data_IF_162713392673
#
_entry.id   IF_162713392673
#
_cell.length_a   1.000
_cell.length_b   1.000
_cell.length_c   1.000
_cell.angle_alpha   90.00
_cell.angle_beta   90.00
_cell.angle_gamma   90.00
#
_symmetry.space_group_name_H-M   'P 1'
#
loop_
_entity.id
_entity.type
_entity.pdbx_description
1 polymer ?
#
# COMPACT_ATOMS: atom_id res chain seq x y z
N UNK A 1 10.72 -15.72 26.20
CA UNK A 1 10.92 -15.34 24.51
C UNK A 1 10.04 -14.27 24.30
N UNK A 2 10.44 -13.46 23.71
CA UNK A 2 9.38 -12.31 24.08
C UNK A 2 8.35 -12.44 22.83
N UNK A 3 6.83 -11.97 23.26
CA UNK A 3 6.20 -12.14 22.65
C UNK A 3 5.84 -11.01 21.54
N UNK A 4 5.92 -11.45 20.35
CA UNK A 4 5.90 -10.45 19.26
C UNK A 4 4.39 -10.45 19.37
N UNK A 5 4.00 -8.57 19.19
CA UNK A 5 2.71 -8.34 19.08
C UNK A 5 2.19 -8.62 17.65
N UNK A 6 1.09 -8.85 17.32
CA UNK A 6 0.51 -8.97 15.75
C UNK A 6 1.07 -8.14 14.63
N UNK A 7 1.25 -6.60 15.58
CA UNK A 7 1.44 -5.35 14.85
C UNK A 7 3.12 -5.07 14.65
N UNK A 8 3.74 -6.00 15.52
CA UNK A 8 5.22 -6.32 15.39
C UNK A 8 5.58 -7.05 14.11
N UNK A 9 4.94 -8.15 14.08
CA UNK A 9 4.86 -8.88 13.03
C UNK A 9 4.11 -8.43 11.69
N UNK A 10 3.47 -8.18 11.89
CA UNK A 10 3.09 -6.59 10.21
C UNK A 10 3.84 -5.85 10.11
N UNK A 11 4.26 -5.13 10.43
CA UNK A 11 5.48 -3.97 10.73
C UNK A 11 6.87 -4.89 10.29
N UNK A 12 7.47 -5.68 10.71
CA UNK A 12 8.56 -6.62 10.14
C UNK A 12 8.52 -7.13 8.77
N UNK A 13 6.91 -7.81 8.21
CA UNK A 13 6.64 -8.14 7.28
C UNK A 13 6.71 -7.11 6.03
N UNK A 14 6.07 -6.32 6.39
CA UNK A 14 6.36 -4.95 5.42
C UNK A 14 7.53 -4.33 5.64
N UNK A 15 8.52 -4.36 6.38
CA UNK A 15 10.14 -4.06 6.04
C UNK A 15 10.69 -4.90 4.90
N UNK A 16 10.17 -6.50 5.38
CA UNK A 16 10.79 -7.16 4.34
C UNK A 16 10.55 -7.27 2.93
N UNK A 17 9.06 -7.35 2.77
CA UNK A 17 8.67 -6.89 1.48
C UNK A 17 8.71 -6.26 0.41
N UNK A 18 9.06 -4.80 1.38
CA UNK A 18 9.92 -3.80 0.18
C UNK A 18 11.02 -3.75 0.40
N UNK A 19 12.03 -4.65 1.00
CA UNK A 19 13.38 -4.98 1.34
C UNK A 19 13.69 -6.14 0.17
N UNK A 20 12.82 -7.38 0.02
CA UNK A 20 13.02 -8.31 -0.90
C UNK A 20 12.40 -7.96 -2.27
N UNK A 21 12.04 -7.06 -2.48
CA UNK A 21 11.78 -6.28 -4.27
C UNK A 21 12.83 -5.78 -4.85
N UNK A 22 13.63 -5.47 -4.39
CA UNK A 22 15.29 -5.17 -5.00
C UNK A 22 16.78 -6.25 -4.74
N UNK A 23 16.60 -7.32 -4.13
CA UNK A 23 17.54 -8.19 -3.49
C UNK A 23 17.06 -9.65 -4.41
N UNK A 24 16.94 -9.59 -5.87
CA UNK A 24 17.09 -11.22 -6.57
C UNK A 24 18.19 -10.59 -7.55
N UNK A 25 19.80 -10.89 -7.39
CA UNK A 25 21.10 -11.40 -7.76
C UNK A 25 22.06 -11.05 -7.22
N UNK A 26 22.67 -12.23 -6.81
CA UNK A 26 24.44 -12.46 -7.03
C UNK A 26 24.76 -12.56 -4.92
N UNK A 27 24.85 -14.57 -5.28
CA UNK A 27 25.60 -14.97 -4.55
C UNK A 27 27.41 -14.69 -4.56
N UNK A 28 28.03 -14.25 -3.05
CA UNK A 28 29.28 -14.52 -3.43
C UNK A 28 29.83 -15.12 -2.18
N UNK A 29 30.31 -15.77 -1.50
CA UNK A 29 30.80 -16.36 -0.39
C UNK A 29 32.40 -15.43 0.14
N UNK A 30 32.95 -15.50 1.72
CA UNK A 30 33.71 -15.93 2.07
C UNK A 30 34.59 -14.51 2.43
N UNK A 31 35.64 -14.58 3.76
CA UNK A 31 36.39 -13.50 4.30
C UNK A 31 36.09 -13.29 5.66
N UNK A 32 36.75 -13.74 6.56
CA UNK A 32 37.51 -12.92 7.41
C UNK A 32 38.66 -11.86 7.43
N UNK A 33 38.63 -10.91 8.68
CA UNK A 33 39.50 -10.38 8.93
C UNK A 33 39.53 -9.26 9.53
N UNK A 34 39.59 -9.16 10.78
CA UNK A 34 40.49 -8.22 11.56
C UNK A 34 40.10 -6.33 11.54
N UNK A 35 39.90 -5.98 12.78
CA UNK A 35 39.68 -4.37 13.02
C UNK A 35 41.13 -3.62 12.44
N UNK A 36 41.15 -2.38 12.61
CA UNK A 36 41.83 -1.97 13.38
C UNK A 36 41.37 -0.37 13.25
N UNK A 37 41.15 -0.11 14.63
CA UNK A 37 41.42 1.14 14.92
C UNK A 37 41.36 2.53 14.63
N UNK A 38 40.62 3.45 14.19
CA UNK A 38 41.01 4.85 13.65
C UNK A 38 39.80 5.69 13.66
N UNK A 39 39.24 6.45 14.71
CA UNK A 39 38.34 7.29 14.35
C UNK A 39 38.83 8.22 12.94
N UNK A 40 37.73 8.02 11.56
CA UNK A 40 37.80 9.18 11.12
C UNK A 40 36.21 10.08 11.63
N UNK A 41 36.00 11.04 10.88
CA UNK A 41 35.42 11.79 11.48
C UNK A 41 33.96 11.20 10.58
N UNK A 42 33.02 10.53 11.48
CA UNK A 42 31.61 10.35 10.93
C UNK A 42 30.89 11.05 9.82
N UNK A 43 31.40 10.26 8.61
CA UNK A 43 31.03 10.66 7.45
C UNK A 43 29.71 10.71 7.70
N UNK A 44 28.67 12.48 7.27
CA UNK A 44 27.41 12.77 7.42
C UNK A 44 26.47 11.24 6.31
N UNK A 45 25.97 10.79 6.60
CA UNK A 45 24.75 10.08 5.71
C UNK A 45 24.35 10.86 5.00
N UNK A 46 24.25 10.50 3.56
CA UNK A 46 23.75 11.45 2.46
C UNK A 46 22.56 10.49 2.34
N UNK A 47 21.46 11.48 2.21
CA UNK A 47 20.20 11.33 2.11
C UNK A 47 19.19 11.65 1.10
N UNK A 48 19.42 10.82 -0.17
CA UNK A 48 18.94 11.16 -1.84
C UNK A 48 17.80 12.03 -1.29
N UNK A 49 17.69 13.35 -1.91
CA UNK A 49 16.68 14.21 -1.57
C UNK A 49 15.62 13.88 -3.18
N UNK A 50 16.02 12.98 -4.21
CA UNK A 50 14.76 12.32 -4.81
C UNK A 50 13.94 11.18 -3.70
N UNK A 51 14.94 10.26 -3.06
CA UNK A 51 14.02 9.26 -2.31
C UNK A 51 13.91 9.87 -0.93
N UNK A 52 14.08 10.23 -0.58
CA UNK A 52 14.18 10.70 0.67
C UNK A 52 14.73 9.79 1.79
N UNK A 53 15.70 8.98 1.61
CA UNK A 53 16.28 7.31 1.58
C UNK A 53 17.69 7.94 2.04
N UNK A 54 18.35 7.39 2.90
CA UNK A 54 20.10 7.48 3.09
C UNK A 54 20.05 6.06 2.21
N UNK A 55 21.65 6.41 1.89
CA UNK A 55 22.19 5.78 0.48
C UNK A 55 23.15 5.26 1.36
N UNK A 56 23.22 3.36 1.14
CA UNK A 56 23.71 2.62 1.46
C UNK A 56 25.52 2.49 1.57
N UNK A 57 26.61 2.39 1.74
CA UNK A 57 27.49 2.54 1.92
C UNK A 57 28.05 1.14 1.06
N UNK A 58 27.24 0.40 1.01
CA UNK A 58 27.70 -0.93 0.43
C UNK A 58 26.67 -0.97 -1.08
N UNK A 59 26.46 0.00 -1.15
CA UNK A 59 24.95 -0.30 -2.65
C UNK A 59 25.67 0.22 -4.09
N UNK A 60 25.02 -0.53 -4.86
CA UNK A 60 25.31 -0.50 -6.05
C UNK A 60 25.94 1.02 -7.16
N UNK A 61 25.76 2.01 -6.32
CA UNK A 61 25.90 3.11 -6.33
C UNK A 61 27.02 4.26 -5.28
N UNK A 62 27.83 4.93 -5.96
CA UNK A 62 28.34 5.76 -4.88
C UNK A 62 27.28 7.13 -4.70
N UNK A 63 28.32 7.77 -3.40
CA UNK A 63 27.28 8.84 -3.13
C UNK A 63 27.17 9.80 -4.05
N UNK A 64 28.79 10.15 -4.62
CA UNK A 64 28.76 10.84 -5.85
C UNK A 64 27.83 10.91 -6.66
N UNK A 65 27.74 9.54 -6.98
CA UNK A 65 26.71 8.71 -8.33
C UNK A 65 25.49 9.20 -8.09
N UNK A 66 24.50 9.23 -6.82
CA UNK A 66 23.38 9.49 -6.31
C UNK A 66 23.38 10.99 -6.05
N UNK A 67 23.86 11.93 -5.62
CA UNK A 67 24.29 13.70 -5.83
C UNK A 67 23.88 13.58 -7.21
N UNK A 68 24.64 13.25 -7.86
CA UNK A 68 24.86 13.86 -9.57
C UNK A 68 23.51 13.48 -9.91
N UNK A 69 22.76 12.12 -9.54
CA UNK A 69 21.60 11.55 -10.22
C UNK A 69 20.55 12.65 -9.75
N UNK A 70 20.55 12.56 -8.25
CA UNK A 70 19.21 13.48 -7.97
C UNK A 70 19.81 15.40 -8.16
N UNK A 71 20.56 15.36 -8.39
CA UNK A 71 20.29 16.78 -9.08
C UNK A 71 20.17 17.11 -10.23
N UNK A 72 20.34 16.04 -11.15
CA UNK A 72 19.63 16.02 -12.76
C UNK A 72 18.47 15.60 -12.67
N UNK A 73 17.77 15.18 -11.90
CA UNK A 73 16.11 14.83 -11.61
C UNK A 73 15.65 16.10 -10.92
N UNK A 74 16.30 16.71 -10.20
CA UNK A 74 15.91 18.18 -9.68
C UNK A 74 15.54 19.13 -10.46
N UNK A 75 17.06 19.08 -11.09
CA UNK A 75 16.89 20.22 -12.45
C UNK A 75 15.48 19.99 -13.39
N UNK A 76 15.42 18.49 -13.58
CA UNK A 76 14.78 18.18 -14.94
C UNK A 76 13.05 18.86 -14.76
N UNK A 77 12.66 18.04 -13.24
CA UNK A 77 11.76 17.60 -12.54
C UNK A 77 11.10 18.96 -11.44
N UNK A 78 11.97 19.45 -11.23
CA UNK A 78 11.51 20.39 -9.83
C UNK A 78 11.57 19.64 -8.58
N UNK A 79 11.77 18.04 -8.75
CA UNK A 79 11.28 17.27 -7.37
C UNK A 79 9.56 16.74 -7.66
N UNK A 80 9.70 15.66 -6.83
CA UNK A 80 8.53 15.25 -6.70
C UNK A 80 7.36 15.62 -5.53
N UNK A 81 6.05 15.99 -6.18
CA UNK A 81 4.85 16.32 -5.74
C UNK A 81 4.05 15.48 -4.97
N UNK A 82 3.80 14.80 -4.19
CA UNK A 82 2.97 13.74 -3.35
C UNK A 82 1.57 14.13 -3.06
N UNK A 83 0.53 13.63 -4.37
CA UNK A 83 -0.79 14.11 -4.22
C UNK A 83 -1.43 12.85 -3.19
N UNK A 84 -2.48 13.39 -2.77
CA UNK A 84 -3.30 12.73 -1.68
C UNK A 84 -4.09 11.75 -2.58
N UNK A 85 -4.53 10.78 -2.47
CA UNK A 85 -5.64 10.03 -2.76
C UNK A 85 -7.04 10.54 -2.21
N UNK A 86 -8.12 10.91 -3.32
CA UNK A 86 -9.30 11.71 -3.17
C UNK A 86 -10.07 10.47 -4.17
N UNK A 87 -11.32 10.53 -2.91
CA UNK A 87 -12.26 9.84 -3.22
C UNK A 87 -13.21 9.05 -1.84
N UNK A 88 -14.06 7.84 -2.09
CA UNK A 88 -14.44 7.05 -1.38
C UNK A 88 -13.55 6.62 -0.52
N UNK A 89 -13.81 6.48 0.32
CA UNK A 89 -13.21 5.73 1.51
C UNK A 89 -13.45 4.18 2.04
N UNK A 90 -12.63 3.27 2.22
CA UNK A 90 -12.75 1.81 3.01
C UNK A 90 -13.24 2.74 4.20
N UNK A 91 -14.65 1.22 4.70
CA UNK A 91 -14.94 1.29 5.92
C UNK A 91 -14.92 0.01 6.27
N UNK A 92 -14.13 -0.11 7.71
CA UNK A 92 -13.79 -1.51 8.68
C UNK A 92 -14.96 -1.34 9.30
N UNK A 93 -15.70 -2.04 10.17
CA UNK A 93 -16.71 -2.09 10.76
C UNK A 93 -16.30 -3.30 11.86
N UNK A 94 -16.05 -3.10 12.84
CA UNK A 94 -16.07 -4.38 14.12
C UNK A 94 -17.44 -4.52 14.63
N UNK A 95 -18.39 -5.32 14.35
CA UNK A 95 -19.65 -5.37 14.70
C UNK A 95 -19.87 -6.78 15.53
N UNK A 96 -19.06 -7.06 16.18
CA UNK A 96 -19.00 -8.05 17.25
C UNK A 96 -19.59 -7.82 18.34
N UNK A 97 -19.81 -8.57 19.46
CA UNK A 97 -20.75 -8.41 20.23
C UNK A 97 -19.38 -7.65 21.44
N UNK A 98 -18.33 -8.32 21.19
CA UNK A 98 -17.20 -7.87 22.36
C UNK A 98 -15.99 -7.55 21.46
N UNK A 99 -15.69 -6.12 20.14
CA UNK A 99 -14.26 -5.83 19.80
C UNK A 99 -13.28 -6.21 20.28
N UNK A 100 -12.15 -7.01 19.72
CA UNK A 100 -10.66 -7.50 19.89
C UNK A 100 -10.25 -7.26 19.12
N UNK A 101 -10.37 -6.54 17.75
CA UNK A 101 -9.86 -7.08 16.83
C UNK A 101 -8.92 -5.19 16.45
N UNK A 102 -7.71 -5.16 16.60
CA UNK A 102 -7.33 -3.97 16.24
C UNK A 102 -7.53 -3.29 14.91
N UNK A 103 -8.63 -3.28 14.51
CA UNK A 103 -9.20 -2.81 13.27
C UNK A 103 -8.57 -1.52 12.53
N UNK A 104 -8.08 -0.62 13.43
CA UNK A 104 -6.92 0.85 13.39
C UNK A 104 -5.88 0.35 12.82
N UNK A 105 -5.42 -0.90 13.32
CA UNK A 105 -3.78 -1.01 12.82
C UNK A 105 -4.28 -2.13 11.44
N UNK A 106 -4.78 -2.56 11.00
CA UNK A 106 -5.45 -3.06 9.77
C UNK A 106 -5.54 -1.75 8.80
N UNK A 107 -6.19 -0.81 9.47
CA UNK A 107 -6.50 0.43 8.83
C UNK A 107 -5.27 1.17 7.76
N UNK A 108 -4.48 1.18 9.39
CA UNK A 108 -3.35 1.86 8.98
C UNK A 108 -2.31 1.54 8.55
N UNK A 109 -2.18 -0.17 8.45
CA UNK A 109 -1.66 -1.03 7.03
C UNK A 109 -1.71 -0.75 5.71
N UNK A 110 -3.24 -1.22 5.44
CA UNK A 110 -4.11 -0.80 4.74
C UNK A 110 -3.81 0.69 3.97
N UNK A 111 -3.87 1.74 4.51
CA UNK A 111 -3.06 2.55 3.96
C UNK A 111 -1.90 3.17 3.56
N UNK A 112 -0.99 2.84 4.93
CA UNK A 112 0.35 2.07 3.87
C UNK A 112 0.52 2.09 3.01
N UNK A 113 -0.25 0.52 2.37
CA UNK A 113 -0.04 0.07 1.50
C UNK A 113 -0.57 0.50 0.27
N UNK A 114 -1.85 1.30 0.22
CA UNK A 114 -2.75 1.52 -0.42
C UNK A 114 -2.81 2.89 -1.11
N UNK A 115 -2.27 3.59 -0.07
CA UNK A 115 -2.18 4.89 -0.01
C UNK A 115 -3.83 5.54 0.02
N UNK A 116 -4.72 4.48 0.49
CA UNK A 116 -6.03 5.14 0.34
C UNK A 116 -6.60 5.02 2.03
N UNK A 117 -7.26 6.17 2.53
CA UNK A 117 -7.83 6.43 3.46
C UNK A 117 -8.98 5.47 3.56
N UNK A 118 -9.15 4.49 5.19
CA UNK A 118 -9.95 3.94 5.87
C UNK A 118 -10.80 4.38 6.91
N UNK A 119 -11.80 4.49 7.17
CA UNK A 119 -12.87 4.53 8.68
C UNK A 119 -12.66 3.34 9.17
N UNK A 120 -12.91 3.45 10.33
CA UNK A 120 -12.83 2.34 11.23
C UNK A 120 -13.88 2.44 12.00
N UNK A 121 -15.04 1.41 12.44
CA UNK A 121 -16.17 1.71 13.37
C UNK A 121 -16.00 0.75 14.03
N UNK A 122 -16.74 0.86 15.48
CA UNK A 122 -16.68 0.10 16.29
C UNK A 122 -18.30 -0.33 16.71
N UNK A 123 -19.48 -1.25 16.48
CA UNK A 123 -20.75 -1.09 16.36
C UNK A 123 -21.65 -2.70 16.51
N UNK A 124 -21.70 -2.85 17.45
CA UNK A 124 -21.54 -4.33 17.49
C UNK A 124 -23.61 -4.55 16.35
N UNK A 125 -23.88 -5.66 16.03
CA UNK A 125 -24.64 -5.69 14.94
C UNK A 125 -26.01 -6.00 15.84
N UNK A 126 -26.07 -6.15 17.18
CA UNK A 126 -27.15 -6.59 17.80
C UNK A 126 -27.46 -7.83 17.45
N UNK A 127 -28.94 -8.43 17.35
CA UNK A 127 -29.52 -9.35 16.48
C UNK A 127 -29.67 -9.39 15.12
N UNK A 128 -29.32 -8.15 14.56
CA UNK A 128 -29.49 -8.21 13.06
C UNK A 128 -28.58 -9.40 12.19
N UNK A 129 -29.26 -9.56 11.08
CA UNK A 129 -28.49 -10.56 10.11
C UNK A 129 -27.50 -10.02 9.39
N UNK A 130 -26.12 -10.15 9.70
CA UNK A 130 -25.08 -9.74 8.88
C UNK A 130 -24.79 -9.22 7.89
N UNK A 131 -25.60 -9.45 6.75
CA UNK A 131 -25.81 -8.98 5.53
C UNK A 131 -26.67 -7.80 5.56
N UNK A 132 -27.89 -7.39 5.96
CA UNK A 132 -28.79 -6.75 6.26
C UNK A 132 -28.03 -5.61 6.88
N UNK A 133 -27.64 -6.19 7.89
CA UNK A 133 -26.71 -4.91 9.13
C UNK A 133 -25.32 -3.97 7.77
N UNK A 134 -24.75 -4.90 7.29
CA UNK A 134 -23.60 -4.76 6.36
C UNK A 134 -24.52 -3.78 5.58
N UNK A 135 -25.61 -4.00 4.30
CA UNK A 135 -26.12 -2.96 3.61
C UNK A 135 -26.72 -1.70 4.15
N UNK A 136 -27.06 -2.02 5.02
CA UNK A 136 -27.54 -0.95 6.09
C UNK A 136 -26.54 0.07 6.25
N UNK A 137 -25.46 0.17 6.18
CA UNK A 137 -24.36 0.64 6.83
C UNK A 137 -23.77 1.07 5.56
N UNK A 138 -23.39 0.24 4.29
CA UNK A 138 -23.22 0.58 3.24
C UNK A 138 -24.23 1.87 2.46
N UNK A 139 -24.99 1.73 2.90
CA UNK A 139 -26.39 2.77 2.21
C UNK A 139 -25.92 3.77 2.66
N UNK A 140 -26.00 4.12 4.20
CA UNK A 140 -25.65 5.44 5.26
C UNK A 140 -24.48 6.13 4.24
N UNK A 141 -23.20 4.97 4.61
CA UNK A 141 -22.49 6.06 4.16
C UNK A 141 -21.88 5.86 2.80
N UNK A 142 -22.07 4.77 2.15
CA UNK A 142 -21.62 5.02 0.61
C UNK A 142 -20.33 5.09 0.81
N UNK A 143 -19.19 4.14 1.38
CA UNK A 143 -17.87 3.74 1.18
C UNK A 143 -17.48 3.13 0.05
N UNK A 144 -16.63 3.28 -0.26
CA UNK A 144 -15.47 2.73 -1.69
C UNK A 144 -16.04 1.60 -1.30
N UNK A 145 -15.65 0.39 0.02
CA UNK A 145 -15.97 -0.74 0.13
C UNK A 145 -16.63 -0.74 1.83
N UNK A 146 -17.13 -1.73 2.10
CA UNK A 146 -17.39 -2.54 3.64
C UNK A 146 -16.96 -3.49 3.74
N UNK A 147 -16.18 -3.33 5.22
CA UNK A 147 -15.22 -4.40 5.51
C UNK A 147 -16.06 -5.03 7.12
N UNK A 148 -17.35 -6.11 7.08
CA UNK A 148 -17.71 -5.91 8.66
C UNK A 148 -17.12 -7.31 9.11
N UNK A 149 -16.36 -7.15 10.18
CA UNK A 149 -16.12 -8.41 11.23
C UNK A 149 -17.32 -8.68 11.96
N UNK A 150 -18.21 -9.88 12.09
CA UNK A 150 -19.29 -10.47 12.93
C UNK A 150 -18.71 -11.81 13.90
N UNK A 151 -19.66 -11.46 14.75
CA UNK A 151 -19.82 -13.29 15.74
C UNK A 151 -21.25 -13.41 15.95
N UNK A 152 -21.38 -14.53 16.96
CA UNK A 152 -22.65 -15.25 16.97
C UNK A 152 -23.13 -15.44 15.45
N UNK A 153 -22.73 -16.01 14.58
CA UNK A 153 -23.30 -16.60 13.26
C UNK A 153 -22.36 -17.85 13.29
N UNK A 154 -23.14 -18.87 13.96
CA UNK A 154 -22.78 -20.59 13.29
C UNK A 154 -22.92 -20.84 11.90
N UNK A 155 -23.93 -20.58 11.49
CA UNK A 155 -24.58 -20.90 10.23
C UNK A 155 -23.88 -20.31 9.24
N UNK A 156 -22.70 -19.24 9.24
CA UNK A 156 -21.85 -18.56 8.43
C UNK A 156 -20.91 -18.55 7.90
N UNK A 157 -20.33 -18.92 6.93
CA UNK A 157 -18.69 -19.09 6.57
C UNK A 157 -17.64 -18.28 7.16
N UNK A 158 -16.33 -18.33 7.49
CA UNK A 158 -15.15 -17.66 7.69
C UNK A 158 -15.36 -16.37 7.22
N UNK A 159 -15.87 -16.45 5.46
CA UNK A 159 -15.73 -15.64 4.62
C UNK A 159 -16.95 -15.30 3.61
N UNK A 160 -17.59 -14.04 3.89
CA UNK A 160 -18.80 -14.09 2.83
C UNK A 160 -18.39 -12.63 1.68
N UNK A 161 -18.09 -12.86 0.81
CA UNK A 161 -18.23 -11.56 -0.36
C UNK A 161 -18.90 -11.48 -1.20
N UNK A 162 -19.58 -10.13 -0.91
CA UNK A 162 -20.84 -9.67 -2.39
C UNK A 162 -20.00 -8.68 -3.52
N UNK A 163 -19.22 -8.63 -4.21
CA UNK A 163 -18.53 -8.03 -4.72
C UNK A 163 -19.29 -6.65 -5.60
N UNK A 164 -20.78 -7.40 -6.11
CA UNK A 164 -21.59 -6.07 -6.46
C UNK A 164 -22.10 -5.09 -5.87
N UNK A 165 -22.21 -5.76 -4.28
CA UNK A 165 -22.12 -5.03 -3.05
C UNK A 165 -21.81 -3.71 -2.55
N UNK A 166 -20.06 -4.25 -2.94
CA UNK A 166 -18.86 -4.16 -2.27
C UNK A 166 -18.61 -4.25 -0.94
N UNK A 167 -19.01 -5.64 -0.18
CA UNK A 167 -19.14 -5.69 0.75
C UNK A 167 -18.85 -7.02 1.39
N UNK A 168 -17.70 -7.25 1.98
CA UNK A 168 -17.15 -8.28 2.52
C UNK A 168 -17.77 -8.40 4.04
N UNK A 169 -18.11 -9.64 4.47
CA UNK A 169 -18.09 -10.45 5.59
C UNK A 169 -17.41 -11.34 5.88
N UNK A 170 -16.73 -11.34 7.64
CA UNK A 170 -15.30 -11.68 7.87
C UNK A 170 -16.13 -12.43 9.69
N UNK A 171 -16.88 -14.23 9.34
CA UNK A 171 -17.45 -14.16 10.58
C UNK A 171 -16.31 -14.86 11.52
N UNK A 172 -16.05 -14.31 12.79
CA UNK A 172 -15.10 -14.50 13.46
C UNK A 172 -15.33 -16.39 14.47
N UNK A 173 -16.55 -16.67 14.28
CA UNK A 173 -17.08 -17.72 14.76
C UNK A 173 -15.84 -19.27 14.38
N UNK A 174 -16.01 -19.63 13.19
CA UNK A 174 -15.29 -20.76 12.43
C UNK A 174 -13.71 -20.30 12.24
N UNK A 175 -13.07 -19.26 13.02
CA UNK A 175 -12.11 -18.47 12.78
C UNK A 175 -11.21 -18.88 14.64
N UNK A 176 -12.40 -19.30 15.46
CA UNK A 176 -11.76 -19.93 16.58
C UNK A 176 -11.41 -21.13 16.78
N UNK A 177 -10.83 -21.35 17.80
CA UNK A 177 -10.10 -22.66 17.83
C UNK A 177 -8.31 -22.52 17.84
N UNK A 178 -8.00 -24.50 17.99
CA UNK A 178 -6.31 -24.24 18.11
C UNK A 178 -5.52 -23.89 20.02
N UNK A 179 -4.81 -24.08 20.16
CA UNK A 179 -4.08 -24.01 21.32
C UNK A 179 -3.44 -22.41 21.53
N UNK A 180 -3.37 -21.79 20.58
CA UNK A 180 -2.53 -20.68 20.48
C UNK A 180 -3.50 -19.13 20.83
N UNK A 181 -3.87 -19.16 22.00
CA UNK A 181 -5.15 -17.50 22.22
C UNK A 181 -4.77 -16.03 21.09
N UNK A 182 -3.93 -16.34 20.26
CA UNK A 182 -3.40 -15.32 19.34
C UNK A 182 -4.08 -15.40 17.92
N UNK A 183 -3.99 -16.98 17.77
CA UNK A 183 -4.56 -17.19 16.17
C UNK A 183 -5.70 -16.69 15.80
N UNK A 184 -6.62 -16.75 16.38
CA UNK A 184 -7.71 -16.21 15.97
C UNK A 184 -8.31 -14.70 15.31
N UNK A 185 -7.45 -13.73 16.17
CA UNK A 185 -6.85 -12.70 15.35
C UNK A 185 -6.45 -12.58 14.31
N UNK A 186 -5.10 -13.29 14.16
CA UNK A 186 -4.24 -13.39 13.00
C UNK A 186 -5.44 -14.25 11.87
N UNK A 187 -5.77 -15.12 12.14
CA UNK A 187 -6.71 -15.54 11.13
C UNK A 187 -7.90 -14.40 10.50
N UNK A 188 -8.37 -13.76 11.71
CA UNK A 188 -9.40 -12.57 11.10
C UNK A 188 -8.73 -11.61 10.32
N UNK A 189 -7.38 -11.43 10.55
CA UNK A 189 -6.78 -9.95 9.98
C UNK A 189 -6.57 -10.52 8.40
N UNK A 190 -6.19 -11.53 8.03
CA UNK A 190 -5.68 -12.35 7.01
C UNK A 190 -7.34 -12.78 6.33
N UNK A 191 -8.51 -12.61 6.66
CA UNK A 191 -9.85 -13.04 6.06
C UNK A 191 -10.15 -11.21 5.81
N UNK A 192 -9.94 -10.53 6.56
CA UNK A 192 -10.43 -9.39 6.54
C UNK A 192 -9.66 -8.92 4.78
N UNK A 193 -8.25 -9.48 4.86
CA UNK A 193 -7.63 -8.59 3.72
C UNK A 193 -8.28 -9.85 2.66
N UNK A 194 -8.10 -10.56 2.81
CA UNK A 194 -9.16 -11.24 1.62
C UNK A 194 -10.61 -10.90 1.47
N UNK A 195 -11.19 -10.49 1.85
CA UNK A 195 -12.51 -9.92 1.83
C UNK A 195 -11.96 -8.88 0.88
N UNK A 196 -11.47 -7.97 1.50
CA UNK A 196 -11.25 -6.64 0.85
C UNK A 196 -10.48 -6.99 -0.74
N UNK A 197 -9.59 -8.20 -0.85
CA UNK A 197 -9.07 -8.48 -2.48
C UNK A 197 -10.16 -8.79 -3.21
N UNK A 198 -11.24 -9.68 -2.75
CA UNK A 198 -12.43 -10.14 -3.16
C UNK A 198 -13.16 -9.05 -3.98
N UNK A 199 -13.55 -8.71 -2.99
CA UNK A 199 -14.51 -6.99 -3.05
C UNK A 199 -13.73 -6.19 -3.85
N UNK A 200 -12.71 -5.90 -4.22
CA UNK A 200 -12.03 -5.65 -5.46
C UNK A 200 -11.73 -6.16 -6.41
N UNK A 201 -12.26 -7.28 -6.62
CA UNK A 201 -11.69 -7.85 -7.80
C UNK A 201 -10.43 -8.85 -8.05
N UNK A 202 -10.20 -9.40 -7.04
CA UNK A 202 -9.33 -9.98 -7.38
C UNK A 202 -9.70 -11.65 -7.21
N UNK A 203 -9.13 -12.69 -7.39
CA UNK A 203 -9.25 -13.75 -7.50
C UNK A 203 -8.15 -14.41 -7.04
N UNK A 204 -8.10 -15.91 -6.70
CA UNK A 204 -6.94 -16.25 -6.16
C UNK A 204 -5.96 -16.27 -6.44
N UNK A 205 -4.66 -16.33 -5.72
CA UNK A 205 -3.62 -15.86 -6.26
C UNK A 205 -2.59 -17.41 -6.26
N UNK A 206 -1.72 -17.63 -7.34
CA UNK A 206 -0.94 -18.83 -7.14
C UNK A 206 -0.09 -19.01 -6.39
N UNK A 207 0.68 -17.62 -6.14
CA UNK A 207 1.58 -17.17 -5.50
C UNK A 207 1.99 -17.95 -3.45
N UNK A 208 3.04 -18.31 -3.14
CA UNK A 208 2.79 -18.94 -2.12
C UNK A 208 2.96 -17.73 -0.79
N UNK A 209 3.06 -16.88 -1.07
CA UNK A 209 3.51 -15.94 -0.53
C UNK A 209 2.20 -14.51 -0.29
N UNK A 210 0.98 -15.20 -0.78
CA UNK A 210 -0.02 -13.90 -0.74
C UNK A 210 -0.91 -14.61 0.23
N UNK A 211 -1.97 -14.08 0.77
CA UNK A 211 -3.01 -14.11 1.65
C UNK A 211 -4.18 -15.05 0.69
N UNK A 212 -4.44 -14.47 -0.75
CA UNK A 212 -5.13 -14.86 -2.09
C UNK A 212 -5.09 -16.44 -2.38
N UNK A 213 -4.21 -17.41 -1.78
CA UNK A 213 -3.72 -18.44 -2.17
C UNK A 213 -5.29 -19.16 -1.55
N UNK A 214 -5.99 -20.43 -2.44
CA UNK A 214 -6.93 -21.13 -2.02
C UNK A 214 -6.81 -21.90 -0.77
N UNK A 215 -7.90 -21.55 0.39
CA UNK A 215 -7.67 -21.89 1.48
C UNK A 215 -8.89 -22.34 2.02
N UNK A 216 -9.10 -23.60 2.42
CA UNK A 216 -10.47 -24.67 2.47
C UNK A 216 -10.09 -24.59 3.92
N UNK A 217 -9.40 -25.09 4.83
CA UNK A 217 -9.20 -25.27 6.34
C UNK A 217 -8.08 -24.06 7.50
N UNK A 218 -8.58 -24.37 8.47
CA UNK A 218 -7.74 -23.56 9.55
C UNK A 218 -6.70 -23.32 9.31
N UNK A 219 -6.20 -25.12 9.25
CA UNK A 219 -4.36 -25.34 9.46
C UNK A 219 -4.17 -24.81 8.01
N UNK A 220 -4.58 -24.82 6.67
CA UNK A 220 -4.07 -23.92 5.41
C UNK A 220 -3.99 -22.20 5.98
N UNK A 221 -4.98 -21.81 6.58
CA UNK A 221 -4.92 -20.79 6.88
C UNK A 221 -3.65 -20.11 7.82
N UNK A 222 -3.65 -21.10 8.70
CA UNK A 222 -2.47 -20.99 9.42
C UNK A 222 -1.00 -20.75 9.22
N UNK A 223 -1.45 -21.95 8.00
CA UNK A 223 0.19 -21.90 7.24
C UNK A 223 0.38 -21.06 6.43
N UNK A 224 -0.22 -20.62 5.74
CA UNK A 224 -0.30 -19.30 5.44
C UNK A 224 0.29 -17.97 6.08
N UNK A 225 1.78 -17.54 5.59
CA UNK A 225 3.02 -16.80 6.63
C UNK A 225 2.15 -15.39 6.42
N UNK A 226 1.76 -15.12 5.08
CA UNK A 226 1.20 -13.80 4.51
C UNK A 226 -0.29 -13.00 5.38
N UNK A 227 -0.19 -12.29 5.94
CA UNK A 227 -1.45 -11.82 6.66
C UNK A 227 -2.29 -10.72 5.33
N UNK A 228 -2.20 -10.22 4.39
CA UNK A 228 -2.15 -9.15 3.43
C UNK A 228 -1.61 -9.91 2.14
N UNK A 229 -2.74 -8.94 1.26
CA UNK A 229 -2.28 -9.30 -0.54
C UNK A 229 -0.91 -8.70 -0.58
N UNK A 230 -0.33 -8.95 -1.34
CA UNK A 230 0.40 -8.31 -2.10
C UNK A 230 0.59 -7.10 -3.22
N UNK A 231 2.18 -6.38 -3.31
CA UNK A 231 2.10 -5.36 -3.74
C UNK A 231 1.64 -5.18 -5.24
N UNK A 232 1.50 -6.66 -5.86
CA UNK A 232 1.21 -6.60 -7.19
C UNK A 232 -0.28 -6.93 -7.34
N UNK A 233 -0.79 -7.75 -6.46
CA UNK A 233 -2.53 -7.96 -6.34
C UNK A 233 -2.89 -6.26 -6.04
N UNK A 234 -2.27 -5.54 -5.45
CA UNK A 234 -2.53 -4.32 -4.80
C UNK A 234 -3.07 -3.60 -5.95
N UNK A 235 -1.64 -3.47 -6.89
CA UNK A 235 -1.73 -2.68 -7.61
C UNK A 235 -3.14 -3.21 -8.96
N UNK A 236 -3.70 -4.67 -9.14
CA UNK A 236 -4.54 -4.45 -9.54
C UNK A 236 -6.25 -4.31 -9.13
N UNK A 237 -6.14 -4.39 -8.08
CA UNK A 237 -7.24 -3.73 -7.17
C UNK A 237 -7.17 -2.24 -7.22
N UNK A 238 -6.56 -1.63 -7.09
CA UNK A 238 -6.74 0.18 -7.81
C UNK A 238 -7.09 0.68 -9.35
N UNK A 239 -7.00 -0.71 -10.05
CA UNK A 239 -7.70 -0.65 -11.27
C UNK A 239 -9.25 -0.87 -11.40
N UNK A 240 -9.68 -1.26 -10.21
CA UNK A 240 -11.12 -1.87 -10.14
C UNK A 240 -11.60 -0.63 -9.70
N UNK A 241 -10.52 0.08 -8.51
CA UNK A 241 -11.10 1.23 -7.27
C UNK A 241 -11.40 2.72 -8.41
N UNK A 242 -10.63 2.18 -9.37
CA UNK A 242 -10.64 3.94 -10.25
C UNK A 242 -12.39 4.11 -10.73
N UNK A 243 -12.70 2.72 -11.04
CA UNK A 243 -13.96 2.82 -11.40
C UNK A 243 -15.06 3.39 -10.42
N UNK A 244 -15.17 2.77 -8.98
CA UNK A 244 -15.80 3.70 -8.25
C UNK A 244 -15.33 5.12 -7.98
N UNK A 245 -14.78 5.94 -8.63
CA UNK A 245 -14.24 7.12 -8.35
C UNK A 245 -12.51 7.57 -7.51
N UNK A 246 -12.11 6.63 -7.08
CA UNK A 246 -10.88 6.33 -6.53
C UNK A 246 -9.63 6.65 -7.12
N UNK A 247 -9.57 8.48 -7.11
CA UNK A 247 -7.81 8.90 -7.47
C UNK A 247 -6.86 8.66 -6.69
N UNK A 248 -6.13 7.63 -7.38
CA UNK A 248 -4.91 7.08 -6.48
C UNK A 248 -3.77 8.38 -6.23
N UNK A 249 -3.50 9.00 -5.19
CA UNK A 249 -2.43 9.38 -5.12
C UNK A 249 -1.28 8.95 -6.19
N UNK A 250 -0.52 10.36 -7.22
CA UNK A 250 0.84 9.94 -7.53
C UNK A 250 2.38 11.11 -7.47
N UNK A 251 3.14 10.05 -6.94
CA UNK A 251 3.89 10.97 -6.71
C UNK A 251 4.33 11.18 -8.56
N UNK A 252 4.11 12.68 -8.83
CA UNK A 252 4.78 13.36 -9.73
C UNK A 252 5.28 14.13 -9.69
N UNK A 253 6.03 14.47 -10.79
CA UNK A 253 6.95 15.46 -11.00
C UNK A 253 6.47 17.16 -10.93
N UNK A 254 7.37 17.97 -9.87
CA UNK A 254 6.30 19.76 -10.27
C UNK A 254 5.99 19.71 -11.52
N UNK A 255 7.42 19.80 -12.61
CA UNK A 255 6.91 20.29 -13.78
C UNK A 255 5.49 19.56 -14.50
N UNK A 256 5.15 18.59 -14.12
CA UNK A 256 3.63 18.38 -14.60
C UNK A 256 2.81 19.10 -13.98
N UNK A 257 2.56 18.82 -12.60
CA UNK A 257 1.91 19.76 -11.72
C UNK A 257 1.57 21.36 -12.63
N UNK A 258 2.47 21.97 -12.66
CA UNK A 258 3.06 23.31 -13.58
C UNK A 258 2.32 23.00 -14.79
N UNK A 259 2.44 22.35 -15.57
CA UNK A 259 2.07 22.21 -17.17
C UNK A 259 0.43 22.32 -16.60
N UNK A 260 -0.19 21.53 -16.27
CA UNK A 260 -1.47 21.28 -15.68
C UNK A 260 -2.05 22.34 -15.14
N UNK A 261 -1.60 23.47 -15.07
CA UNK A 261 -1.87 24.74 -14.01
C UNK A 261 -2.59 24.47 -11.88
N UNK A 262 -1.73 23.34 -11.74
CA UNK A 262 -2.49 23.44 -9.95
C UNK A 262 -1.15 23.52 -9.28
N UNK A 263 0.07 23.31 -9.44
CA UNK A 263 0.76 23.43 -9.13
C UNK A 263 1.32 24.36 -7.87
N UNK A 264 1.73 24.38 -6.71
CA UNK A 264 1.71 25.08 -5.82
C UNK A 264 2.41 25.83 -6.20
N UNK A 265 2.96 27.34 -6.04
CA UNK A 265 3.90 28.35 -6.03
C UNK A 265 5.16 27.94 -5.30
N UNK A 266 6.13 28.00 -6.35
CA UNK A 266 7.58 27.06 -6.00
C UNK A 266 8.56 27.53 -4.69
N UNK A 267 8.83 26.52 -4.06
CA UNK A 267 9.92 26.71 -2.56
C UNK A 267 11.18 26.32 -2.99
N UNK A 268 11.56 26.46 -3.40
CA UNK A 268 13.42 26.16 -3.83
C UNK A 268 13.15 26.62 -5.23
N UNK A 269 14.78 26.61 -5.38
CA UNK A 269 15.57 27.27 -6.67
C UNK A 269 15.18 25.91 -8.37
N UNK A 270 14.90 24.81 -7.77
CA UNK A 270 14.70 23.73 -8.83
C UNK A 270 13.51 24.27 -8.92
N UNK A 271 12.31 24.26 -8.18
CA UNK A 271 11.16 24.80 -8.80
C UNK A 271 11.09 25.82 -9.47
N UNK A 272 11.69 27.15 -8.81
CA UNK A 272 11.21 27.84 -9.56
C UNK A 272 12.26 28.19 -11.20
N UNK A 273 13.36 27.30 -11.32
CA UNK A 273 13.68 27.40 -12.47
C UNK A 273 12.48 26.62 -13.52
N UNK A 274 11.80 25.39 -12.84
CA UNK A 274 11.37 24.53 -13.81
C UNK A 274 9.90 25.76 -13.62
N UNK A 275 9.62 26.11 -13.08
CA UNK A 275 8.35 27.25 -12.99
C UNK A 275 8.43 28.39 -14.07
N UNK A 276 9.45 29.28 -14.04
CA UNK A 276 9.76 29.58 -15.49
C UNK A 276 9.90 28.97 -16.65
N UNK A 277 10.72 27.92 -16.77
CA UNK A 277 10.99 27.35 -17.67
C UNK A 277 9.42 26.93 -18.34
N UNK A 278 8.20 26.09 -17.71
CA UNK A 278 7.08 25.76 -18.07
C UNK A 278 6.06 27.13 -18.58
N UNK A 279 6.33 28.40 -18.10
CA UNK A 279 6.09 29.49 -18.15
C UNK A 279 6.39 30.02 -19.42
N UNK A 280 7.26 30.48 -19.87
CA UNK A 280 7.78 30.61 -20.98
C UNK A 280 7.60 29.71 -21.93
N UNK A 281 7.19 28.18 -22.37
CA UNK A 281 7.33 27.13 -22.79
C UNK A 281 5.77 27.43 -23.59
N UNK A 282 5.00 27.38 -22.51
CA UNK A 282 3.40 28.06 -22.82
C UNK A 282 3.65 29.10 -23.79
N UNK A 283 4.38 30.55 -23.25
CA UNK A 283 4.07 31.63 -23.82
C UNK A 283 4.41 31.33 -25.47
N UNK A 284 5.84 30.50 -25.60
CA UNK A 284 5.81 30.52 -26.96
C UNK A 284 5.37 29.84 -27.76
N UNK A 285 3.69 28.77 -27.55
CA UNK A 285 3.00 27.98 -27.43
C UNK A 285 3.46 26.87 -28.44
N UNK A 286 2.69 26.43 -28.74
CA UNK A 286 3.20 24.56 -29.89
C UNK A 286 4.34 25.21 -30.89
N UNK A 287 5.35 24.37 -30.92
CA UNK A 287 6.40 24.54 -31.50
C UNK A 287 5.44 23.85 -32.71
N UNK A 288 5.70 24.02 -34.15
CA UNK A 288 4.69 23.00 -35.44
C UNK A 288 5.65 21.81 -35.28
N UNK A 289 4.64 21.20 -35.29
CA UNK A 289 5.07 19.42 -35.45
C UNK A 289 6.37 18.88 -36.61
N UNK A 290 7.63 18.76 -36.27
CA UNK A 290 8.37 18.62 -37.37
C UNK A 290 7.64 18.13 -38.34
N UNK A 291 7.30 18.43 -39.68
CA UNK A 291 6.73 17.21 -40.68
C UNK A 291 7.46 16.76 -41.09
N UNK A 292 7.75 15.54 -41.10
CA UNK A 292 8.77 14.50 -41.87
C UNK A 292 8.43 14.62 -42.69
N UNK A 293 8.61 14.52 -44.33
CA UNK A 293 8.67 14.45 -45.22
C UNK A 293 8.48 13.45 -45.56
N UNK A 294 7.56 13.02 -46.76
CA UNK A 294 7.01 11.54 -46.65
C UNK A 294 8.52 10.32 -47.66
N UNK A 295 8.51 9.86 -47.55
CA UNK A 295 9.83 8.89 -47.91
C UNK A 295 9.70 9.11 -49.53
N UNK A 296 10.71 9.34 -50.17
CA UNK A 296 10.62 9.23 -51.38
C UNK A 296 10.63 8.15 -52.42
N UNK A 297 10.00 8.02 -53.05
CA UNK A 297 9.49 6.92 -53.92
C UNK A 297 10.86 6.29 -54.94
#
# INVERSE_FOLDING_TARGET
>A
MKRMTVASMVAAAFAAAFAAGEASQGGGSGGDAASPKGGAPAEEEYVSIVTGKPVPKDGKYTVEQIKARDERVMKKTGGFIHMKAEGPRTMFLDARAKPTLALDEVARVYGLATHLVADVAKEPRGEAAPLAFARAKMSAAKPLMLIAVVDGCADLPALSVFPEERVGIVNADPLKGGDDPSAPEVRITKEVWRAMAFVGGLGFSPAENDCMQPIYTLKELDANRYPFVQPMNMARMYRMWKVFGVKKERRIPYRVAVQEGWAQPPTNDYQKAVWEQVKADKERGPTNPITIPPPKK
#
